data_IF_834697981386
#
_entry.id   IF_834697981386
#
_cell.length_a   1.000
_cell.length_b   1.000
_cell.length_c   1.000
_cell.angle_alpha   90.00
_cell.angle_beta   90.00
_cell.angle_gamma   90.00
#
_symmetry.space_group_name_H-M   'P 1'
#
loop_
_entity.id
_entity.type
_entity.pdbx_description
1 polymer ?
#
# COMPACT_ATOMS: atom_id res chain seq x y z
N UNK A 1 13.63 14.14 -6.34
CA UNK A 1 13.08 12.86 -7.04
C UNK A 1 11.87 12.15 -5.65
N UNK A 2 10.70 12.14 -6.06
CA UNK A 2 9.59 12.39 -5.22
C UNK A 2 9.37 10.87 -4.76
N UNK A 3 9.53 10.51 -3.65
CA UNK A 3 9.18 9.22 -3.09
C UNK A 3 7.46 8.58 -3.28
N UNK A 4 7.70 7.30 -3.29
CA UNK A 4 5.75 7.12 -3.37
C UNK A 4 5.17 7.65 -2.56
N UNK A 5 5.60 8.17 -1.20
CA UNK A 5 4.57 9.15 -0.59
C UNK A 5 4.67 10.45 -1.15
N UNK A 6 5.06 11.07 -2.01
CA UNK A 6 5.28 11.85 -2.76
C UNK A 6 4.08 11.99 -4.11
N UNK A 7 3.97 10.67 -4.49
CA UNK A 7 2.98 10.67 -5.40
C UNK A 7 1.39 10.17 -4.68
N UNK A 8 1.24 9.82 -3.66
CA UNK A 8 0.39 9.27 -2.63
C UNK A 8 -0.27 10.78 -2.29
N UNK A 9 0.23 11.53 -2.09
CA UNK A 9 0.26 12.89 -1.47
C UNK A 9 -0.79 13.90 -2.64
N UNK A 10 -1.20 13.57 -3.92
CA UNK A 10 -2.28 13.93 -4.95
C UNK A 10 -2.94 13.23 -5.42
N UNK A 11 -3.29 12.01 -4.73
CA UNK A 11 -4.14 11.24 -4.91
C UNK A 11 -4.88 10.99 -3.83
N UNK A 12 -6.62 11.14 -4.06
CA UNK A 12 -7.57 10.75 -2.12
C UNK A 12 -7.05 9.47 -1.85
N UNK A 13 -6.57 9.58 -0.60
CA UNK A 13 -6.42 7.89 -0.06
C UNK A 13 -7.39 7.44 0.91
N UNK A 14 -8.01 7.13 0.98
CA UNK A 14 -9.14 6.42 2.26
C UNK A 14 -8.85 5.12 2.27
N UNK A 15 -7.98 5.13 3.55
CA UNK A 15 -8.05 3.84 4.16
C UNK A 15 -9.00 3.38 5.14
N UNK A 16 -8.82 1.86 5.05
CA UNK A 16 -9.76 0.79 6.09
C UNK A 16 -9.01 -0.46 6.22
N UNK A 17 -9.09 -0.51 7.25
CA UNK A 17 -8.97 -1.56 8.12
C UNK A 17 -10.28 -2.61 8.45
N UNK A 18 -10.02 -3.65 7.73
CA UNK A 18 -10.97 -4.98 8.13
C UNK A 18 -10.51 -6.02 9.04
N UNK A 19 -10.96 -6.29 10.22
CA UNK A 19 -10.21 -7.06 11.29
C UNK A 19 -11.29 -7.92 11.21
N UNK A 20 -11.25 -9.10 11.74
CA UNK A 20 -11.94 -10.51 11.48
C UNK A 20 -11.75 -11.79 11.16
N UNK A 21 -12.30 -12.91 11.81
CA UNK A 21 -11.67 -14.15 11.38
C UNK A 21 -11.73 -14.17 10.08
N UNK A 22 -11.09 -15.79 9.98
CA UNK A 22 -10.61 -16.19 8.38
C UNK A 22 -12.15 -16.03 7.90
N UNK A 23 -12.15 -16.00 6.76
CA UNK A 23 -13.46 -16.44 5.78
C UNK A 23 -14.64 -15.61 5.95
N UNK A 24 -14.67 -14.32 6.83
CA UNK A 24 -15.86 -13.25 6.86
C UNK A 24 -15.67 -12.64 5.35
N UNK A 25 -15.02 -12.75 4.90
CA UNK A 25 -15.31 -11.77 3.22
C UNK A 25 -14.07 -10.80 3.16
N UNK A 26 -13.25 -10.65 4.00
CA UNK A 26 -12.59 -9.08 3.61
C UNK A 26 -12.00 -8.71 2.84
N UNK A 27 -11.49 -9.78 1.68
CA UNK A 27 -11.29 -9.73 0.15
C UNK A 27 -12.65 -9.33 -0.85
N UNK A 28 -13.57 -10.01 -0.55
CA UNK A 28 -14.77 -10.00 -1.31
C UNK A 28 -15.22 -8.16 -1.12
N UNK A 29 -15.27 -7.79 0.49
CA UNK A 29 -15.55 -6.43 0.88
C UNK A 29 -14.59 -5.53 -0.63
N UNK A 30 -13.48 -5.81 -0.16
CA UNK A 30 -12.53 -5.35 -1.06
C UNK A 30 -13.28 -4.96 -2.76
N UNK A 31 -13.39 -6.28 -3.41
CA UNK A 31 -13.66 -6.42 -4.46
C UNK A 31 -14.83 -5.66 -4.72
N UNK A 32 -15.96 -5.79 -3.76
CA UNK A 32 -17.31 -4.78 -3.87
C UNK A 32 -17.18 -3.49 -4.31
N UNK A 33 -16.37 -2.80 -3.30
CA UNK A 33 -15.67 -1.80 -3.34
C UNK A 33 -14.81 -1.43 -4.64
N UNK A 34 -13.98 -1.79 -5.53
CA UNK A 34 -13.34 -1.70 -6.69
C UNK A 34 -14.39 -1.81 -7.83
N UNK A 35 -15.34 -2.56 -7.36
CA UNK A 35 -16.87 -2.84 -8.59
C UNK A 35 -17.30 -1.21 -8.50
N UNK A 36 -17.91 -1.11 -6.92
CA UNK A 36 -18.44 0.37 -6.90
C UNK A 36 -17.89 1.25 -7.35
N UNK A 37 -16.63 1.76 -6.77
CA UNK A 37 -15.55 3.02 -7.02
C UNK A 37 -15.29 3.16 -9.00
N UNK A 38 -14.88 1.93 -9.17
CA UNK A 38 -14.09 1.40 -10.40
C UNK A 38 -14.88 0.84 -11.78
N UNK A 39 -15.96 0.69 -11.49
CA UNK A 39 -16.82 -0.45 -11.95
C UNK A 39 -15.91 -1.46 -12.29
N UNK A 40 -15.17 -1.69 -11.77
CA UNK A 40 -14.16 -3.17 -11.99
C UNK A 40 -13.40 -3.95 -10.99
N UNK A 41 -13.74 -5.46 -10.71
CA UNK A 41 -13.17 -5.75 -9.49
C UNK A 41 -11.74 -6.08 -9.75
N UNK A 42 -11.28 -5.91 -10.94
CA UNK A 42 -9.72 -5.93 -11.43
C UNK A 42 -8.97 -4.81 -11.10
N UNK A 43 -9.70 -4.15 -10.41
CA UNK A 43 -8.89 -2.32 -9.96
C UNK A 43 -9.00 -2.73 -8.79
N UNK A 44 -7.68 -3.64 -8.31
CA UNK A 44 -7.33 -4.41 -6.91
C UNK A 44 -5.84 -4.91 -7.07
N UNK A 45 -4.94 -3.99 -6.22
CA UNK A 45 -3.67 -4.64 -6.93
C UNK A 45 -3.03 -5.20 -4.97
N UNK A 46 -3.10 -6.59 -5.05
CA UNK A 46 -2.71 -7.18 -3.85
C UNK A 46 -1.13 -7.29 -3.55
N UNK A 47 -1.05 -6.68 -2.37
CA UNK A 47 0.16 -6.90 -1.60
C UNK A 47 0.69 -8.32 -0.30
N UNK A 48 0.88 -9.22 -0.46
CA UNK A 48 0.91 -9.94 0.40
C UNK A 48 1.75 -9.77 1.40
N UNK A 49 1.51 -9.40 2.31
CA UNK A 49 2.86 -8.47 3.51
C UNK A 49 3.74 -9.63 4.29
N UNK A 50 2.90 -11.08 4.46
CA UNK A 50 3.99 -11.86 5.15
C UNK A 50 5.41 -12.07 4.35
N UNK A 51 5.68 -11.19 3.23
CA UNK A 51 7.01 -11.39 3.10
C UNK A 51 8.03 -10.02 3.49
N UNK A 52 6.75 -9.52 4.39
CA UNK A 52 7.75 -7.92 4.54
C UNK A 52 7.92 -8.30 6.39
N UNK A 53 8.52 -9.37 6.68
CA UNK A 53 8.58 -9.30 8.27
C UNK A 53 10.01 -8.50 8.96
N UNK A 54 11.22 -8.26 8.06
CA UNK A 54 11.79 -7.60 8.34
C UNK A 54 12.13 -6.26 7.79
N UNK A 55 12.73 -5.32 8.78
CA UNK A 55 12.54 -3.91 8.80
C UNK A 55 13.07 -3.11 7.15
N UNK A 56 14.24 -3.86 6.53
CA UNK A 56 15.08 -3.82 5.22
C UNK A 56 14.06 -3.41 4.52
N UNK A 57 12.95 -5.09 4.69
CA UNK A 57 11.79 -5.32 3.20
C UNK A 57 10.93 -4.24 3.02
N UNK A 58 10.37 -3.61 4.18
CA UNK A 58 9.44 -2.51 4.08
C UNK A 58 9.85 -1.28 3.59
N UNK A 59 11.08 -1.12 3.72
CA UNK A 59 12.20 0.73 3.22
C UNK A 59 12.23 0.30 1.62
N UNK A 60 12.34 -1.22 0.84
CA UNK A 60 12.59 -1.37 -0.10
C UNK A 60 10.94 -1.66 -0.86
N UNK A 61 9.97 -1.71 -0.17
CA UNK A 61 8.26 -1.47 -0.59
C UNK A 61 7.62 -0.34 -0.99
N UNK A 62 8.80 0.62 -0.06
CA UNK A 62 7.89 1.85 0.32
C UNK A 62 8.61 3.04 -0.11
N UNK A 63 9.88 2.38 -0.97
CA UNK A 63 10.86 3.33 -1.45
C UNK A 63 11.63 4.68 -0.33
N UNK A 64 11.91 4.44 0.75
CA UNK A 64 11.78 5.40 2.15
C UNK A 64 13.57 5.29 2.31
N UNK A 65 14.25 6.01 1.70
CA UNK A 65 15.68 5.98 2.07
C UNK A 65 15.93 5.71 3.38
N UNK A 66 16.84 4.86 3.31
CA UNK A 66 17.45 4.51 4.97
C UNK A 66 19.24 4.60 4.19
N UNK A 67 19.61 6.08 4.46
CA UNK A 67 20.95 6.36 3.58
C UNK A 67 21.49 6.21 2.21
N UNK A 68 22.47 6.32 1.74
CA UNK A 68 23.23 6.75 1.30
C UNK A 68 22.71 6.16 -0.69
N UNK A 69 22.16 4.78 -0.57
CA UNK A 69 21.54 3.61 -1.72
C UNK A 69 19.74 4.02 -1.87
N UNK A 70 19.63 4.59 -3.03
CA UNK A 70 18.47 5.61 -3.21
C UNK A 70 18.13 4.15 -4.45
N UNK A 71 17.26 3.22 -4.02
CA UNK A 71 16.48 2.72 -5.35
C UNK A 71 15.69 3.66 -6.03
N UNK A 72 15.84 3.46 -7.06
CA UNK A 72 15.43 4.67 -8.20
C UNK A 72 13.60 4.14 -8.07
N UNK A 73 12.86 5.21 -8.04
CA UNK A 73 11.29 5.57 -8.13
C UNK A 73 10.70 4.49 -9.17
N UNK A 74 11.58 4.63 -10.20
CA UNK A 74 11.00 3.87 -11.72
C UNK A 74 11.44 2.54 -11.48
N UNK A 75 12.31 2.07 -10.60
CA UNK A 75 11.94 0.57 -10.40
C UNK A 75 11.06 0.05 -9.30
N UNK A 76 10.83 1.15 -8.46
CA UNK A 76 9.60 0.33 -6.97
C UNK A 76 8.19 0.22 -8.10
N UNK A 77 7.82 -1.09 -8.11
CA UNK A 77 6.74 -1.98 -8.32
C UNK A 77 5.32 -1.89 -8.34
N UNK A 78 5.02 -0.59 -6.84
CA UNK A 78 4.12 -0.04 -6.72
C UNK A 78 3.81 1.30 -7.16
N UNK A 79 4.93 2.48 -7.21
CA UNK A 79 4.93 2.90 -8.25
C UNK A 79 4.27 3.43 -9.58
N UNK A 80 4.90 2.54 -10.08
CA UNK A 80 4.64 1.99 -11.80
C UNK A 80 3.13 1.53 -12.09
N UNK A 81 2.76 0.68 -11.00
CA UNK A 81 1.43 0.08 -11.28
C UNK A 81 0.25 1.34 -10.66
N UNK A 82 0.67 2.23 -9.89
CA UNK A 82 -0.64 3.38 -9.62
C UNK A 82 -0.33 4.56 -10.64
N UNK A 83 1.33 4.19 -11.37
CA UNK A 83 1.26 5.62 -12.59
C UNK A 83 0.40 4.48 -14.16
N UNK A 84 0.23 3.50 -14.33
CA UNK A 84 -0.54 2.78 -15.19
C UNK A 84 -1.96 2.34 -14.73
N UNK A 85 -2.34 2.80 -14.11
CA UNK A 85 -3.81 2.81 -13.10
C UNK A 85 -3.80 3.35 -11.95
N UNK A 86 -4.34 4.64 -12.10
CA UNK A 86 -4.28 5.43 -11.14
C UNK A 86 -5.86 5.17 -10.14
N UNK A 87 -6.41 4.55 -10.94
CA UNK A 87 -7.77 4.06 -9.91
C UNK A 87 -7.70 2.79 -9.89
N UNK A 88 -6.61 2.18 -8.69
CA UNK A 88 -6.38 1.06 -8.47
C UNK A 88 -6.96 1.05 -6.55
N UNK A 89 -7.42 0.29 -6.09
CA UNK A 89 -7.20 0.21 -4.33
C UNK A 89 -6.31 -1.25 -4.54
N UNK A 90 -5.41 -0.73 -3.27
CA UNK A 90 -4.06 -1.46 -2.57
C UNK A 90 -4.77 -2.18 -1.88
N UNK A 91 -4.31 -3.66 -1.63
CA UNK A 91 -4.60 -4.55 -0.60
C UNK A 91 -3.83 -5.27 -0.46
N UNK A 92 -3.36 -4.57 1.37
CA UNK A 92 -2.31 -5.48 2.13
C UNK A 92 -3.00 -6.89 2.46
N UNK A 93 -2.61 -7.72 2.49
CA UNK A 93 -3.12 -9.44 2.81
C UNK A 93 -2.10 -9.83 4.02
N UNK A 94 -2.54 -9.90 5.04
CA UNK A 94 -1.78 -10.38 5.89
C UNK A 94 -0.64 -9.39 6.36
N UNK A 95 -1.70 -8.26 6.89
CA UNK A 95 -1.12 -7.60 7.29
C UNK A 95 -0.55 -7.69 9.21
N UNK A 96 -1.04 -7.97 9.57
CA UNK A 96 -0.67 -8.67 11.21
C UNK A 96 0.56 -9.43 11.01
N UNK A 97 1.71 -9.92 9.96
CA UNK A 97 2.53 -10.60 10.06
C UNK A 97 3.94 -9.45 9.54
N UNK A 98 3.52 -8.57 9.39
CA UNK A 98 4.32 -7.47 8.55
C UNK A 98 4.95 -7.01 10.10
N UNK A 99 6.48 -6.47 9.83
CA UNK A 99 7.28 -5.85 10.79
C UNK A 99 7.01 -4.65 11.12
N UNK A 100 7.01 -3.89 12.69
CA UNK A 100 6.49 -3.27 13.31
C UNK A 100 6.46 -1.66 12.79
N UNK A 101 7.84 -1.58 11.72
CA UNK A 101 8.47 -0.40 10.65
C UNK A 101 7.21 0.33 9.87
N UNK A 102 6.57 -1.15 8.71
CA UNK A 102 5.17 -0.68 8.30
C UNK A 102 4.42 0.19 8.96
N UNK A 103 3.84 -0.02 10.31
CA UNK A 103 2.72 0.78 11.15
C UNK A 103 3.85 2.15 11.48
N UNK A 104 4.90 2.28 11.98
CA UNK A 104 5.17 3.55 12.20
C UNK A 104 5.15 4.44 11.03
N UNK A 105 5.69 3.96 9.67
CA UNK A 105 5.63 5.12 8.39
C UNK A 105 4.28 4.92 8.16
N UNK A 106 3.05 4.38 8.51
CA UNK A 106 2.18 4.33 7.73
C UNK A 106 1.47 5.01 8.93
N UNK A 107 1.44 5.19 10.04
CA UNK A 107 0.75 6.40 11.26
C UNK A 107 1.62 7.70 10.64
N UNK A 108 2.75 7.88 10.52
CA UNK A 108 3.20 8.94 10.15
C UNK A 108 2.73 9.63 8.66
N UNK A 109 2.28 8.73 8.06
CA UNK A 109 1.63 9.48 6.71
C UNK A 109 0.52 9.71 6.91
N UNK A 110 -0.51 9.07 7.96
CA UNK A 110 -1.60 9.43 8.22
C UNK A 110 -1.69 10.64 9.29
N UNK A 111 -0.70 10.88 10.17
CA UNK A 111 -0.77 11.79 11.14
C UNK A 111 0.02 13.57 10.30
N UNK A 112 0.35 13.04 9.13
CA UNK A 112 1.31 14.20 8.00
C UNK A 112 -0.33 14.96 7.67
N UNK A 113 -1.17 15.83 8.11
CA UNK A 113 -1.63 16.55 8.06
C UNK A 113 -0.65 18.00 7.97
N UNK A 114 -0.38 18.45 6.55
CA UNK A 114 -0.12 19.51 6.62
C UNK A 114 0.72 19.78 4.79
#
# INVERSE_FOLDING_TARGET
MKSVVAYMEWLLIILYICLGPIGVGRKTLARAVALALYYSEQSIYTIGMSKYTEANSIYKLINIPRGKDMVDPEQNKLIKIIQQKPYTIILFDQIEKVHHEFWNILLAYLDNDN
#
